data_IF_689565284024
#
_entry.id   IF_689565284024
#
_cell.length_a   1.000
_cell.length_b   1.000
_cell.length_c   1.000
_cell.angle_alpha   90.00
_cell.angle_beta   90.00
_cell.angle_gamma   90.00
#
_symmetry.space_group_name_H-M   'P 1'
#
loop_
_entity.id
_entity.type
_entity.pdbx_description
1 polymer ?
#
# COMPACT_ATOMS: atom_id res chain seq x y z
N UNK A 1 33.60 16.90 -39.81
CA UNK A 1 32.17 18.05 -40.02
C UNK A 1 32.39 18.48 -41.44
N UNK A 2 30.60 18.39 -42.02
CA UNK A 2 30.73 18.54 -43.15
C UNK A 2 29.51 19.71 -43.48
N UNK A 3 28.91 20.36 -44.39
CA UNK A 3 28.11 21.10 -44.41
C UNK A 3 26.69 20.43 -45.46
N UNK A 4 25.64 20.07 -45.30
CA UNK A 4 24.90 19.26 -45.39
C UNK A 4 24.06 20.11 -46.30
N UNK A 5 23.83 20.85 -47.64
CA UNK A 5 22.90 21.53 -48.41
C UNK A 5 21.79 20.51 -48.08
N UNK A 6 21.60 19.73 -48.39
CA UNK A 6 19.38 19.60 -48.13
C UNK A 6 19.30 19.37 -46.96
N UNK A 7 20.09 19.52 -45.86
CA UNK A 7 19.02 19.87 -44.59
C UNK A 7 19.66 21.45 -43.89
N UNK A 8 20.55 22.04 -44.51
CA UNK A 8 20.92 23.17 -44.37
C UNK A 8 21.82 23.31 -42.83
N UNK A 9 22.16 22.08 -42.89
CA UNK A 9 23.19 21.94 -41.18
C UNK A 9 24.23 21.29 -41.71
N UNK A 10 25.28 21.72 -40.40
CA UNK A 10 26.73 21.38 -40.32
C UNK A 10 26.56 19.37 -39.78
N UNK A 11 27.02 18.63 -40.41
CA UNK A 11 26.70 17.41 -40.07
C UNK A 11 28.44 17.02 -39.31
N UNK A 12 28.28 16.31 -38.22
CA UNK A 12 29.55 15.77 -37.67
C UNK A 12 29.63 14.05 -37.55
N UNK A 13 30.53 13.37 -37.66
CA UNK A 13 30.43 11.83 -37.80
C UNK A 13 31.53 11.70 -36.91
N UNK A 14 31.01 10.66 -35.74
CA UNK A 14 31.99 9.52 -34.84
C UNK A 14 32.26 8.42 -34.63
N UNK A 15 33.30 7.81 -34.58
CA UNK A 15 33.52 6.70 -34.22
C UNK A 15 33.49 6.51 -33.09
N UNK A 16 32.23 5.36 -32.61
CA UNK A 16 32.18 5.25 -31.11
C UNK A 16 32.37 3.55 -30.32
N UNK A 17 33.36 3.00 -30.80
CA UNK A 17 33.70 1.46 -30.93
C UNK A 17 32.62 0.96 -31.77
N UNK A 18 32.51 -0.86 -31.87
CA UNK A 18 31.92 -1.32 -32.75
C UNK A 18 31.17 -2.18 -31.95
N UNK A 19 30.35 -2.56 -33.07
CA UNK A 19 28.78 -3.53 -32.51
C UNK A 19 29.64 -5.16 -31.92
N UNK A 20 28.84 -6.24 -31.48
CA UNK A 20 29.37 -7.81 -31.28
C UNK A 20 29.76 -8.41 -32.51
N UNK A 21 29.31 -7.83 -33.77
CA UNK A 21 29.15 -8.62 -34.83
C UNK A 21 30.59 -8.05 -35.60
N UNK A 22 31.49 -6.88 -34.91
CA UNK A 22 32.95 -6.26 -35.51
C UNK A 22 32.38 -5.28 -36.22
N UNK A 23 31.02 -4.38 -36.56
CA UNK A 23 31.04 -3.81 -37.45
C UNK A 23 31.06 -2.30 -36.24
N UNK A 24 31.85 -1.27 -37.35
CA UNK A 24 31.64 -0.48 -36.80
C UNK A 24 30.61 1.23 -36.13
N UNK A 25 30.88 1.41 -35.08
CA UNK A 25 29.76 2.42 -34.74
C UNK A 25 29.85 3.89 -35.27
N UNK A 26 28.83 3.96 -35.92
CA UNK A 26 28.99 5.77 -35.93
C UNK A 26 27.84 6.11 -35.62
N UNK A 27 27.93 7.37 -35.20
CA UNK A 27 27.13 8.34 -34.31
C UNK A 27 27.55 9.53 -34.97
N UNK A 28 26.22 9.84 -35.66
CA UNK A 28 26.21 11.52 -36.23
C UNK A 28 25.08 12.39 -35.98
N UNK A 29 26.20 13.81 -35.60
CA UNK A 29 25.10 14.69 -35.14
C UNK A 29 25.05 16.27 -36.23
N UNK A 30 23.99 16.85 -35.51
CA UNK A 30 23.81 17.88 -36.69
C UNK A 30 23.58 19.48 -35.73
N UNK A 31 23.98 20.38 -36.25
CA UNK A 31 23.90 21.62 -35.82
C UNK A 31 23.75 22.41 -37.13
N UNK A 32 23.27 23.90 -36.36
CA UNK A 32 22.82 25.11 -37.63
C UNK A 32 24.13 25.90 -37.80
N UNK A 33 25.34 25.76 -36.83
CA UNK A 33 26.30 26.21 -36.88
C UNK A 33 27.67 25.16 -36.80
N UNK A 34 28.31 25.43 -37.05
CA UNK A 34 29.52 24.24 -37.20
C UNK A 34 30.44 24.58 -35.70
N UNK A 35 29.70 25.65 -34.86
CA UNK A 35 30.33 25.24 -33.36
C UNK A 35 29.49 24.91 -32.69
N UNK A 36 28.15 24.48 -33.09
CA UNK A 36 27.13 23.82 -32.21
C UNK A 36 27.18 22.44 -32.71
N UNK A 37 28.06 21.98 -33.96
CA UNK A 37 28.14 20.57 -34.47
C UNK A 37 29.61 20.34 -33.76
N UNK A 38 30.42 21.17 -33.66
CA UNK A 38 31.66 20.27 -32.47
C UNK A 38 31.49 20.23 -31.61
N UNK A 39 30.50 21.52 -30.79
CA UNK A 39 30.15 21.11 -29.31
C UNK A 39 29.29 19.90 -29.11
N UNK A 40 28.77 19.41 -29.71
CA UNK A 40 27.78 18.12 -30.41
C UNK A 40 28.82 16.82 -29.86
N UNK A 41 29.47 17.06 -31.34
CA UNK A 41 30.73 15.96 -31.31
C UNK A 41 31.65 15.44 -30.06
N UNK A 42 32.24 17.03 -29.27
CA UNK A 42 32.87 16.72 -28.52
C UNK A 42 32.50 16.16 -27.23
N UNK A 43 30.43 16.07 -27.14
CA UNK A 43 29.83 15.61 -25.63
C UNK A 43 29.44 14.30 -26.52
N UNK A 44 29.71 13.68 -27.21
CA UNK A 44 29.41 12.25 -27.81
C UNK A 44 30.65 11.64 -27.33
N UNK A 45 31.77 12.16 -27.77
CA UNK A 45 32.99 11.72 -27.63
C UNK A 45 33.12 11.96 -25.91
N UNK A 46 33.17 12.47 -25.44
CA UNK A 46 33.18 12.31 -23.71
C UNK A 46 31.98 11.29 -23.10
N UNK A 47 30.94 10.94 -23.67
CA UNK A 47 30.15 10.24 -23.26
C UNK A 47 30.38 8.62 -23.41
N UNK A 48 31.23 8.43 -25.04
CA UNK A 48 31.38 7.43 -24.74
C UNK A 48 33.09 7.08 -24.09
N UNK A 49 33.72 7.87 -23.81
CA UNK A 49 34.78 7.77 -22.86
C UNK A 49 34.64 7.56 -21.62
N UNK A 50 33.15 8.19 -21.22
CA UNK A 50 32.80 7.85 -19.72
C UNK A 50 32.06 6.37 -19.76
N UNK A 51 32.10 5.77 -20.89
CA UNK A 51 31.22 4.45 -20.99
C UNK A 51 29.89 4.48 -21.29
N UNK A 52 29.03 5.50 -21.41
CA UNK A 52 27.89 5.90 -21.97
C UNK A 52 27.71 5.78 -23.04
N UNK A 53 26.83 4.58 -23.12
CA UNK A 53 26.27 3.97 -24.89
C UNK A 53 25.71 5.20 -25.53
N UNK A 54 26.12 5.87 -26.96
CA UNK A 54 25.06 6.66 -27.40
C UNK A 54 23.62 6.21 -27.81
N UNK A 55 23.76 5.31 -27.70
CA UNK A 55 22.34 4.86 -28.54
C UNK A 55 21.05 4.72 -27.61
N UNK A 56 21.50 5.03 -26.26
CA UNK A 56 20.40 5.23 -25.33
C UNK A 56 19.75 6.68 -24.77
N UNK A 57 19.85 7.44 -25.67
CA UNK A 57 19.97 9.01 -25.19
C UNK A 57 18.32 9.37 -25.94
N UNK A 58 17.57 8.26 -26.19
CA UNK A 58 16.65 8.05 -26.68
C UNK A 58 15.56 7.77 -25.93
N UNK A 59 15.69 7.05 -24.88
CA UNK A 59 14.98 6.50 -23.89
C UNK A 59 14.27 7.81 -23.38
N UNK A 60 12.96 7.67 -22.89
CA UNK A 60 11.98 8.28 -22.12
C UNK A 60 11.99 7.42 -20.85
N UNK A 61 11.10 8.29 -20.02
CA UNK A 61 10.91 8.14 -18.66
C UNK A 61 9.67 7.40 -19.00
N UNK A 62 8.82 7.34 -19.88
CA UNK A 62 7.57 6.04 -20.08
C UNK A 62 8.70 4.64 -20.42
N UNK A 63 9.39 4.27 -21.10
CA UNK A 63 10.38 3.70 -21.51
C UNK A 63 10.89 2.96 -20.18
N UNK A 64 11.68 3.93 -19.28
CA UNK A 64 12.23 3.46 -17.85
C UNK A 64 10.89 2.95 -17.22
N UNK A 65 9.63 3.30 -17.16
CA UNK A 65 8.99 2.79 -16.00
C UNK A 65 8.27 1.86 -16.69
N UNK A 66 8.20 1.21 -17.99
CA UNK A 66 7.89 0.33 -17.86
C UNK A 66 9.19 -1.20 -18.01
N UNK A 67 9.80 -0.76 -18.36
CA UNK A 67 11.44 -1.59 -17.91
C UNK A 67 11.80 -1.69 -16.62
N UNK A 68 11.27 -0.76 -15.59
CA UNK A 68 11.09 -0.72 -14.18
C UNK A 68 10.03 -2.16 -13.82
N UNK A 69 9.07 -1.56 -14.52
CA UNK A 69 7.95 -2.86 -14.00
C UNK A 69 8.07 -3.97 -14.60
N UNK A 70 8.39 -4.24 -15.84
CA UNK A 70 8.61 -5.55 -16.68
C UNK A 70 9.83 -6.11 -15.55
N UNK A 71 11.15 -5.59 -14.79
CA UNK A 71 12.41 -6.40 -14.62
C UNK A 71 12.61 -5.54 -13.02
N UNK A 72 12.47 -4.64 -13.02
CA UNK A 72 12.98 -3.57 -11.98
C UNK A 72 12.58 -3.82 -10.02
N UNK A 73 11.29 -4.84 -10.28
CA UNK A 73 10.68 -4.67 -9.04
C UNK A 73 10.86 -5.93 -8.15
N UNK A 74 12.16 -6.88 -8.74
CA UNK A 74 12.28 -8.47 -7.72
C UNK A 74 11.45 -8.49 -7.58
N UNK A 75 11.43 -10.11 -6.49
CA UNK A 75 10.65 -10.74 -5.91
C UNK A 75 9.27 -9.92 -5.03
N UNK A 76 8.35 -9.33 -5.36
CA UNK A 76 7.27 -7.93 -4.69
C UNK A 76 5.89 -9.46 -4.61
N UNK A 77 5.22 -8.87 -3.99
CA UNK A 77 3.54 -9.38 -3.77
C UNK A 77 3.23 -8.85 -4.94
N UNK A 78 1.79 -9.64 -5.91
CA UNK A 78 1.70 -9.16 -7.00
C UNK A 78 0.48 -7.79 -6.61
N UNK A 79 -0.13 -7.41 -5.43
CA UNK A 79 -1.04 -6.62 -5.34
C UNK A 79 -0.22 -5.16 -5.29
N UNK A 80 1.34 -5.32 -4.95
CA UNK A 80 2.21 -4.23 -4.60
C UNK A 80 2.85 -3.90 -6.34
N UNK A 81 2.99 -4.92 -7.22
CA UNK A 81 3.19 -4.43 -8.32
C UNK A 81 2.17 -3.77 -9.11
N UNK A 82 0.99 -4.63 -8.91
CA UNK A 82 -0.31 -3.99 -9.86
C UNK A 82 -0.42 -2.29 -9.24
N UNK A 83 -0.32 -2.33 -8.06
CA UNK A 83 -0.43 -1.07 -6.97
C UNK A 83 0.88 0.27 -7.28
N UNK A 84 1.67 -0.06 -7.55
CA UNK A 84 2.94 0.83 -7.78
C UNK A 84 2.25 1.09 -9.72
N UNK A 85 2.12 -0.03 -10.82
CA UNK A 85 2.08 0.42 -11.93
C UNK A 85 1.02 1.08 -12.35
N UNK A 86 -0.59 1.16 -11.56
CA UNK A 86 -1.40 2.24 -11.25
C UNK A 86 -0.57 3.29 -11.23
N UNK A 87 -0.01 3.69 -10.04
CA UNK A 87 0.62 4.80 -9.38
C UNK A 87 1.23 5.64 -10.09
N UNK A 88 2.42 4.61 -11.24
CA UNK A 88 3.17 4.97 -12.51
C UNK A 88 2.13 5.70 -13.20
N UNK A 89 1.71 4.40 -14.06
CA UNK A 89 0.54 4.77 -15.31
C UNK A 89 -0.14 6.45 -15.46
N UNK A 90 -0.93 6.14 -13.58
CA UNK A 90 -1.58 6.99 -13.86
C UNK A 90 -1.38 8.80 -13.16
N UNK A 91 0.11 8.77 -12.22
CA UNK A 91 0.43 10.13 -12.38
C UNK A 91 1.70 10.67 -12.39
N UNK A 92 2.70 9.70 -12.90
CA UNK A 92 4.03 9.62 -13.29
C UNK A 92 4.12 9.72 -14.52
N UNK A 93 3.78 8.88 -15.62
CA UNK A 93 3.66 9.07 -17.16
C UNK A 93 2.69 9.73 -17.77
N UNK A 94 1.97 9.99 -17.50
CA UNK A 94 1.24 11.24 -17.97
C UNK A 94 2.25 12.71 -18.18
N UNK A 95 2.54 13.02 -17.05
CA UNK A 95 3.49 14.39 -16.74
C UNK A 95 4.97 14.19 -17.41
N UNK A 96 5.73 12.91 -17.00
CA UNK A 96 7.03 13.06 -17.35
C UNK A 96 7.13 12.10 -17.95
N UNK A 97 6.27 11.58 -18.76
CA UNK A 97 6.59 10.39 -19.45
C UNK A 97 7.39 10.49 -20.77
N UNK A 98 6.92 11.64 -21.62
CA UNK A 98 7.80 11.98 -22.91
C UNK A 98 8.91 12.68 -22.78
N UNK A 99 9.77 12.97 -21.69
CA UNK A 99 10.70 13.21 -21.47
C UNK A 99 11.42 12.72 -21.65
N UNK A 100 12.87 12.73 -21.97
CA UNK A 100 14.42 12.40 -22.76
C UNK A 100 14.67 11.78 -21.11
N UNK A 101 15.03 10.52 -20.88
CA UNK A 101 15.39 10.26 -19.21
C UNK A 101 16.76 11.17 -19.45
N UNK A 102 17.91 11.79 -19.89
CA UNK A 102 18.80 12.28 -20.18
C UNK A 102 18.47 14.19 -20.10
N UNK A 103 17.40 14.61 -20.34
CA UNK A 103 17.03 15.75 -20.20
C UNK A 103 16.24 16.00 -19.05
N UNK A 104 15.85 14.95 -18.12
CA UNK A 104 14.75 15.44 -16.87
C UNK A 104 15.87 15.70 -15.49
N UNK A 105 15.42 17.08 -15.06
CA UNK A 105 15.93 18.23 -14.53
C UNK A 105 15.51 17.58 -12.85
N UNK A 106 16.05 18.00 -11.96
CA UNK A 106 15.54 18.25 -11.26
C UNK A 106 14.64 19.13 -10.38
N UNK A 107 14.59 20.35 -11.41
CA UNK A 107 12.93 21.04 -11.86
C UNK A 107 12.15 20.36 -12.24
N UNK A 108 12.23 19.98 -13.07
CA UNK A 108 11.03 18.65 -13.85
C UNK A 108 10.32 17.92 -12.55
N UNK A 109 10.85 17.12 -11.01
CA UNK A 109 10.44 16.68 -10.52
C UNK A 109 9.93 17.15 -9.15
N UNK A 110 10.60 18.26 -8.98
CA UNK A 110 9.92 19.63 -8.20
C UNK A 110 8.65 19.73 -8.22
N UNK A 111 8.54 20.67 -10.15
CA UNK A 111 7.54 20.64 -10.37
C UNK A 111 6.68 19.58 -10.15
N UNK A 112 7.10 18.73 -10.77
CA UNK A 112 5.76 17.37 -10.92
C UNK A 112 5.34 17.01 -9.49
N UNK A 113 6.02 16.94 -8.73
CA UNK A 113 5.56 16.71 -6.95
C UNK A 113 4.73 17.91 -6.55
N UNK A 114 5.51 18.58 -6.45
CA UNK A 114 4.66 20.39 -6.21
C UNK A 114 2.89 20.07 -6.88
N UNK A 115 2.96 19.37 -7.92
CA UNK A 115 1.74 19.83 -8.63
C UNK A 115 0.88 18.59 -7.79
N UNK A 116 1.35 17.14 -7.87
CA UNK A 116 0.77 16.28 -7.36
C UNK A 116 0.16 16.33 -5.89
N UNK A 117 1.19 17.29 -5.28
CA UNK A 117 0.98 17.36 -4.11
C UNK A 117 -0.45 18.00 -3.29
N UNK A 118 -0.95 18.86 -4.56
CA UNK A 118 -1.79 19.73 -4.36
C UNK A 118 -3.47 18.92 -4.49
N UNK A 119 -3.47 17.37 -4.74
CA UNK A 119 -4.40 16.74 -5.20
C UNK A 119 -4.50 15.78 -4.48
N UNK A 120 -2.82 14.96 -4.24
CA UNK A 120 -2.83 13.36 -3.60
C UNK A 120 -2.02 13.53 -2.10
N UNK A 121 -2.50 13.18 -1.47
CA UNK A 121 -2.18 13.18 0.31
C UNK A 121 -0.70 12.14 0.12
N UNK A 122 0.15 13.29 1.19
CA UNK A 122 1.46 13.61 1.72
C UNK A 122 2.00 11.86 1.72
N UNK A 123 1.23 10.59 1.72
CA UNK A 123 1.95 9.54 2.00
C UNK A 123 1.75 8.63 0.07
N UNK A 124 0.74 9.23 -0.59
CA UNK A 124 0.68 9.08 -2.16
C UNK A 124 1.81 9.82 -2.84
N UNK A 125 2.04 10.58 -2.30
CA UNK A 125 2.70 11.99 -3.13
C UNK A 125 4.69 11.25 -2.90
N UNK A 126 4.81 10.86 -1.65
CA UNK A 126 6.05 10.33 -1.21
C UNK A 126 6.14 8.64 -1.44
N UNK A 127 5.08 8.14 -2.00
CA UNK A 127 4.97 6.76 -2.59
C UNK A 127 5.45 6.66 -4.35
N UNK A 128 4.69 7.88 -4.83
CA UNK A 128 5.32 8.50 -6.13
C UNK A 128 6.54 8.88 -6.47
N UNK A 129 7.10 9.32 -5.58
CA UNK A 129 8.87 10.00 -5.50
C UNK A 129 9.40 8.34 -5.52
N UNK A 130 9.08 7.85 -4.52
CA UNK A 130 9.45 6.96 -4.68
C UNK A 130 10.37 5.94 -5.48
N UNK A 131 8.76 5.85 -6.11
CA UNK A 131 8.67 4.65 -7.80
C UNK A 131 9.37 5.67 -8.58
N UNK A 132 9.62 7.01 -9.08
CA UNK A 132 10.40 7.84 -9.80
C UNK A 132 12.26 7.14 -9.35
N UNK A 133 12.43 7.72 -7.87
CA UNK A 133 13.65 7.16 -7.50
C UNK A 133 13.98 5.80 -7.75
N UNK A 134 13.39 4.69 -8.16
CA UNK A 134 13.55 3.41 -8.23
C UNK A 134 13.75 3.14 -9.69
N UNK A 135 12.83 3.99 -10.25
CA UNK A 135 12.75 3.76 -11.66
C UNK A 135 14.03 4.59 -12.16
N UNK A 136 14.65 5.46 -11.82
CA UNK A 136 15.97 6.25 -12.19
C UNK A 136 17.02 5.52 -11.86
N UNK A 137 16.61 4.62 -10.31
CA UNK A 137 18.31 3.98 -10.15
C UNK A 137 18.63 2.96 -11.18
N UNK A 138 17.26 2.67 -11.51
CA UNK A 138 17.14 1.06 -12.00
C UNK A 138 17.99 1.56 -13.79
N UNK A 139 17.27 2.81 -13.88
CA UNK A 139 18.05 3.44 -15.31
C UNK A 139 19.67 3.79 -15.57
N UNK A 140 19.98 4.87 -13.84
CA UNK A 140 21.48 4.64 -13.83
C UNK A 140 22.31 3.17 -13.84
N UNK A 141 21.62 1.84 -12.88
CA UNK A 141 22.55 0.58 -13.00
C UNK A 141 22.61 0.35 -14.30
N UNK A 142 21.87 0.91 -16.02
CA UNK A 142 22.14 0.17 -17.37
C UNK A 142 22.71 1.44 -17.94
N UNK A 143 23.63 2.59 -17.39
CA UNK A 143 23.72 3.56 -18.12
C UNK A 143 23.11 4.33 -18.95
N UNK A 144 21.24 4.73 -18.57
CA UNK A 144 20.77 5.39 -19.33
C UNK A 144 20.74 6.79 -18.97
N UNK A 145 21.39 6.91 -17.68
CA UNK A 145 21.44 8.17 -17.24
C UNK A 145 22.82 8.78 -16.07
N UNK A 146 23.22 9.40 -15.87
CA UNK A 146 24.52 9.88 -15.27
C UNK A 146 24.38 9.56 -13.70
N UNK A 147 23.26 10.14 -13.24
CA UNK A 147 22.66 10.63 -11.86
C UNK A 147 21.01 10.48 -11.91
N UNK A 148 21.24 10.00 -10.47
CA UNK A 148 19.29 9.78 -10.27
C UNK A 148 19.20 10.88 -9.73
N UNK A 149 18.66 11.79 -10.58
CA UNK A 149 17.90 13.57 -9.74
C UNK A 149 16.78 13.60 -9.31
N UNK A 150 16.02 12.50 -9.02
CA UNK A 150 15.15 12.42 -7.59
C UNK A 150 15.41 11.92 -6.50
N UNK A 151 16.92 11.61 -6.26
CA UNK A 151 17.74 11.54 -4.92
C UNK A 151 18.13 12.80 -4.33
N UNK A 152 17.82 14.01 -5.16
CA UNK A 152 18.60 15.20 -4.86
C UNK A 152 17.36 16.26 -4.58
N UNK A 153 15.50 15.72 -4.50
CA UNK A 153 14.60 16.28 -4.22
C UNK A 153 13.75 15.53 -3.17
N UNK A 154 13.33 16.71 -2.16
CA UNK A 154 12.76 16.30 -1.22
C UNK A 154 10.96 16.64 -1.55
N UNK A 155 10.16 15.15 -0.83
CA UNK A 155 8.66 15.32 -1.50
C UNK A 155 8.00 16.35 -0.54
N UNK A 156 7.09 17.10 -1.35
CA UNK A 156 6.48 18.26 -0.64
C UNK A 156 5.42 17.46 0.35
N UNK A 157 5.34 17.96 0.76
CA UNK A 157 3.64 17.90 1.88
C UNK A 157 2.26 17.58 1.07
N UNK A 158 1.55 17.02 0.67
CA UNK A 158 0.40 17.01 0.13
C UNK A 158 -0.71 17.29 1.07
N UNK A 159 -1.93 17.05 0.43
CA UNK A 159 -3.00 16.93 1.32
C UNK A 159 -3.17 15.96 2.51
N UNK A 160 -3.68 16.16 3.71
CA UNK A 160 -4.27 15.35 4.58
C UNK A 160 -5.19 14.37 4.23
N UNK A 161 -4.40 12.71 4.47
CA UNK A 161 -4.93 11.40 4.36
C UNK A 161 -6.27 11.64 4.79
N UNK A 162 -7.41 10.56 4.53
CA UNK A 162 -8.29 10.29 5.18
C UNK A 162 -8.19 10.12 6.92
N UNK A 163 -8.31 10.87 7.41
CA UNK A 163 -8.22 10.50 9.37
C UNK A 163 -8.33 9.15 9.54
N UNK A 164 -7.70 8.19 10.34
CA UNK A 164 -8.50 7.37 10.89
C UNK A 164 -9.58 7.46 11.79
N UNK A 165 -10.54 6.69 11.91
CA UNK A 165 -11.64 6.99 12.52
C UNK A 165 -11.71 5.63 13.59
N UNK A 166 -12.07 5.37 14.78
CA UNK A 166 -12.81 4.55 16.06
C UNK A 166 -14.00 4.98 16.00
N UNK A 167 -14.97 3.68 16.07
CA UNK A 167 -16.36 3.92 17.27
C UNK A 167 -15.79 4.44 18.07
N UNK A 168 -17.46 4.87 18.96
CA UNK A 168 -16.95 5.27 20.55
C UNK A 168 -17.76 4.24 20.72
N UNK A 169 -17.93 3.93 22.07
CA UNK A 169 -18.69 2.51 22.86
C UNK A 169 -20.29 2.67 22.81
N UNK A 170 -20.91 3.53 22.60
CA UNK A 170 -22.23 3.77 21.93
C UNK A 170 -22.33 3.54 20.54
N UNK A 171 -21.52 3.62 19.54
CA UNK A 171 -21.71 3.37 18.39
C UNK A 171 -21.63 2.44 17.59
N UNK A 172 -19.92 1.44 18.49
CA UNK A 172 -20.05 0.47 18.32
C UNK A 172 -21.30 -0.77 18.80
N UNK A 173 -21.55 -0.92 19.76
CA UNK A 173 -22.86 -1.34 20.76
C UNK A 173 -24.41 -1.11 19.43
N UNK A 174 -24.23 0.13 19.21
CA UNK A 174 -25.31 0.15 17.73
C UNK A 174 -24.98 -0.28 16.99
N UNK A 175 -23.79 -0.64 16.06
CA UNK A 175 -23.36 -1.10 15.13
C UNK A 175 -23.56 -2.54 15.08
N UNK A 176 -23.38 -3.23 16.12
CA UNK A 176 -22.77 -5.03 16.72
C UNK A 176 -25.02 -5.37 16.84
N UNK A 177 -25.84 -4.12 17.89
CA UNK A 177 -26.92 -4.34 17.34
C UNK A 177 -27.55 -4.34 16.39
N UNK A 178 -26.92 -3.46 14.81
CA UNK A 178 -27.63 -3.56 13.83
C UNK A 178 -27.02 -4.70 13.10
N UNK A 179 -25.89 -5.35 13.50
CA UNK A 179 -25.25 -6.47 12.97
C UNK A 179 -26.21 -7.81 13.09
N UNK A 180 -26.77 -8.05 14.18
CA UNK A 180 -28.25 -8.74 14.57
C UNK A 180 -28.85 -9.15 13.49
N UNK A 181 -29.56 -8.12 13.01
CA UNK A 181 -30.47 -8.13 12.04
C UNK A 181 -30.39 -8.57 10.13
N UNK A 182 -28.49 -8.43 10.08
CA UNK A 182 -27.92 -9.43 8.80
C UNK A 182 -27.18 -10.37 9.07
N UNK A 183 -27.70 -11.72 8.70
CA UNK A 183 -27.53 -12.74 8.86
C UNK A 183 -25.89 -13.11 8.62
N UNK A 184 -26.26 -12.64 7.33
CA UNK A 184 -24.61 -12.15 6.62
C UNK A 184 -23.35 -11.61 7.01
N UNK A 185 -23.60 -10.97 7.39
CA UNK A 185 -22.64 -10.16 7.92
C UNK A 185 -21.96 -10.15 9.61
N UNK A 186 -23.23 -10.49 10.14
CA UNK A 186 -23.36 -10.48 11.78
C UNK A 186 -22.27 -10.91 12.24
N UNK A 187 -22.18 -12.22 12.22
CA UNK A 187 -20.60 -13.07 12.86
C UNK A 187 -19.59 -12.07 12.17
N UNK A 188 -18.98 -11.37 10.72
CA UNK A 188 -18.39 -10.88 10.18
C UNK A 188 -18.30 -9.67 10.99
N UNK A 189 -19.02 -8.38 11.25
CA UNK A 189 -18.98 -7.51 12.04
C UNK A 189 -18.57 -7.96 13.23
N UNK A 190 -19.01 -8.80 14.31
CA UNK A 190 -18.79 -9.05 15.56
C UNK A 190 -17.10 -9.64 16.01
N UNK A 191 -17.07 -10.36 14.87
CA UNK A 191 -15.45 -11.35 15.17
C UNK A 191 -14.35 -9.76 14.81
N UNK A 192 -14.78 -9.16 13.81
CA UNK A 192 -13.83 -8.35 13.16
C UNK A 192 -13.59 -7.29 14.32
N UNK A 193 -14.98 -7.08 14.93
CA UNK A 193 -15.32 -5.51 15.90
C UNK A 193 -14.01 -6.27 17.36
N UNK A 194 -14.51 -7.47 17.63
CA UNK A 194 -13.89 -8.05 19.19
C UNK A 194 -13.03 -8.02 18.94
N UNK A 195 -12.08 -9.08 17.71
CA UNK A 195 -10.91 -9.12 17.78
C UNK A 195 -10.04 -8.71 17.19
N UNK A 196 -10.09 -7.31 16.50
CA UNK A 196 -9.21 -6.48 15.41
C UNK A 196 -8.52 -6.81 14.34
N UNK A 197 -9.16 -8.50 13.91
CA UNK A 197 -8.95 -8.76 12.80
C UNK A 197 -8.77 -7.72 11.95
N UNK A 198 -7.82 -8.02 10.97
CA UNK A 198 -7.95 -7.36 9.23
C UNK A 198 -8.45 -8.14 8.67
N UNK A 199 -9.46 -7.63 7.57
CA UNK A 199 -9.99 -7.44 6.50
C UNK A 199 -9.82 -8.61 5.53
N UNK A 200 -8.46 -8.47 5.25
CA UNK A 200 -7.85 -9.74 4.29
C UNK A 200 -7.50 -11.09 5.28
N UNK A 201 -7.50 -10.61 6.57
CA UNK A 201 -7.21 -12.43 7.99
C UNK A 201 -8.43 -12.99 7.47
N UNK A 202 -9.74 -12.14 7.91
CA UNK A 202 -11.02 -12.39 8.05
C UNK A 202 -11.63 -13.06 6.84
N UNK A 203 -11.22 -12.67 5.48
CA UNK A 203 -11.83 -12.95 4.21
C UNK A 203 -10.80 -14.71 3.71
N UNK A 204 -9.72 -14.80 4.35
CA UNK A 204 -8.95 -15.78 4.46
C UNK A 204 -9.19 -16.86 5.29
N UNK A 205 -9.94 -16.64 6.83
CA UNK A 205 -10.44 -17.35 7.78
C UNK A 205 -11.04 -18.84 7.45
N UNK A 206 -10.12 -20.06 7.89
CA UNK A 206 -11.05 -21.50 7.88
C UNK A 206 -11.60 -21.82 8.96
N UNK A 207 -12.43 -22.79 8.84
CA UNK A 207 -12.72 -23.35 10.34
C UNK A 207 -11.63 -24.26 10.91
N UNK A 208 -10.70 -24.52 10.41
CA UNK A 208 -9.32 -25.55 10.80
C UNK A 208 -8.67 -24.72 11.77
N UNK A 209 -9.04 -23.04 11.56
CA UNK A 209 -7.95 -21.68 12.39
C UNK A 209 -9.25 -21.60 13.47
N UNK A 210 -10.20 -22.46 13.65
CA UNK A 210 -11.22 -21.35 14.90
C UNK A 210 -11.49 -22.76 15.37
N UNK A 211 -11.01 -22.51 17.19
CA UNK A 211 -11.90 -23.65 17.79
C UNK A 211 -12.60 -23.10 18.51
N UNK A 212 -14.25 -23.41 18.40
CA UNK A 212 -15.35 -23.35 19.54
C UNK A 212 -15.81 -23.98 20.49
N UNK A 213 -14.55 -25.15 20.92
CA UNK A 213 -14.49 -26.29 21.72
C UNK A 213 -13.99 -26.00 22.74
N UNK A 214 -12.61 -24.94 22.18
CA UNK A 214 -11.70 -25.30 23.39
C UNK A 214 -12.34 -24.25 24.45
N UNK A 215 -11.33 -24.54 25.65
CA UNK A 215 -11.52 -23.56 26.73
C UNK A 215 -10.28 -23.08 27.29
N UNK A 216 -10.61 -21.64 26.98
CA UNK A 216 -11.36 -21.07 26.09
C UNK A 216 -10.98 -21.16 24.85
N UNK A 217 -12.61 -20.85 23.75
CA UNK A 217 -12.46 -20.63 22.82
C UNK A 217 -11.35 -19.86 22.24
N UNK A 218 -10.84 -20.04 21.07
CA UNK A 218 -10.00 -19.28 20.02
C UNK A 218 -10.13 -19.21 18.65
N UNK A 219 -9.32 -18.24 18.32
CA UNK A 219 -9.41 -17.72 16.71
C UNK A 219 -7.74 -17.65 16.22
N UNK A 220 -7.31 -18.83 15.10
CA UNK A 220 -5.62 -18.09 14.89
C UNK A 220 -5.77 -17.74 13.66
N UNK A 221 -5.59 -15.83 13.35
CA UNK A 221 -5.27 -15.31 12.29
C UNK A 221 -3.58 -15.75 11.84
N UNK A 222 -3.70 -16.76 11.20
CA UNK A 222 -2.58 -16.84 10.73
C UNK A 222 -2.46 -16.94 8.95
N UNK A 223 -3.74 -16.99 8.48
CA UNK A 223 -3.98 -16.76 7.16
C UNK A 223 -4.15 -15.33 6.47
N UNK A 224 -4.41 -14.61 5.14
CA UNK A 224 -4.80 -13.44 4.27
C UNK A 224 -5.05 -14.11 2.79
N UNK A 225 -5.87 -13.34 2.18
CA UNK A 225 -5.98 -13.25 1.05
C UNK A 225 -4.82 -12.78 -0.01
N UNK A 226 -3.85 -12.95 0.45
CA UNK A 226 -2.51 -12.44 -0.48
C UNK A 226 -2.13 -13.83 -1.53
N UNK A 227 -1.37 -13.83 -2.17
CA UNK A 227 -0.63 -14.69 -2.94
C UNK A 227 0.26 -15.58 -1.60
N UNK A 228 -0.22 -16.75 -2.33
CA UNK A 228 0.75 -17.83 -0.85
C UNK A 228 -0.16 -17.90 0.60
N UNK A 229 -1.22 -17.45 0.81
CA UNK A 229 -1.93 -17.47 2.02
C UNK A 229 -1.66 -17.18 3.18
N UNK A 230 -0.32 -16.74 3.04
CA UNK A 230 -0.04 -16.21 4.32
C UNK A 230 0.38 -14.54 4.83
N UNK A 231 -0.21 -14.24 6.23
CA UNK A 231 0.29 -12.80 6.59
C UNK A 231 1.19 -11.58 5.96
N UNK A 232 0.89 -10.69 6.19
CA UNK A 232 2.10 -9.68 5.51
C UNK A 232 3.29 -10.10 5.81
N UNK A 233 3.37 -10.47 7.40
CA UNK A 233 5.15 -10.99 7.81
C UNK A 233 4.71 -11.97 8.89
N UNK A 234 5.26 -12.84 9.72
CA UNK A 234 5.45 -14.17 10.35
C UNK A 234 4.82 -13.32 11.80
N UNK A 235 5.64 -12.22 11.93
CA UNK A 235 5.58 -11.63 13.72
C UNK A 235 3.76 -11.35 13.10
N UNK A 236 2.95 -11.74 12.09
CA UNK A 236 1.50 -10.90 12.28
C UNK A 236 0.62 -12.21 12.35
N UNK A 237 1.02 -13.25 12.73
CA UNK A 237 0.38 -14.70 13.21
C UNK A 237 0.48 -14.51 14.68
N UNK A 238 -0.90 -14.62 14.81
CA UNK A 238 -1.33 -14.78 16.61
C UNK A 238 -2.62 -15.63 16.76
N UNK A 239 -2.56 -15.88 18.11
CA UNK A 239 -4.11 -16.98 18.19
C UNK A 239 -4.64 -16.08 19.13
N UNK A 240 -5.75 -15.90 19.37
CA UNK A 240 -6.53 -15.06 20.22
C UNK A 240 -7.79 -15.35 20.68
N UNK A 241 -7.76 -15.75 22.15
CA UNK A 241 -8.82 -15.83 22.68
C UNK A 241 -10.46 -15.41 22.45
N UNK A 242 -11.61 -16.09 21.78
CA UNK A 242 -12.72 -15.43 21.33
C UNK A 242 -13.86 -14.82 22.48
N UNK A 243 -13.77 -13.61 22.75
CA UNK A 243 -15.10 -12.89 23.34
C UNK A 243 -16.27 -13.90 23.23
N UNK A 244 -17.12 -14.04 24.56
CA UNK A 244 -18.16 -14.94 24.26
C UNK A 244 -19.03 -14.56 23.50
N UNK A 245 -19.24 -13.57 23.13
CA UNK A 245 -19.84 -13.14 21.80
C UNK A 245 -19.38 -13.06 20.50
N UNK A 246 -18.59 -13.39 20.08
CA UNK A 246 -17.61 -13.48 19.07
C UNK A 246 -17.77 -15.00 19.02
N UNK A 247 -17.54 -16.01 19.74
CA UNK A 247 -17.35 -17.36 19.94
C UNK A 247 -19.11 -18.04 19.73
N UNK A 248 -20.06 -17.24 20.39
CA UNK A 248 -21.71 -16.98 19.93
C UNK A 248 -22.11 -16.99 18.34
N UNK A 249 -21.55 -15.86 17.81
CA UNK A 249 -21.75 -15.35 16.85
C UNK A 249 -21.05 -16.48 15.78
N UNK A 250 -19.72 -17.05 15.86
CA UNK A 250 -19.19 -17.90 14.96
C UNK A 250 -20.07 -19.59 14.98
N UNK A 251 -20.43 -19.94 15.93
CA UNK A 251 -21.28 -20.64 16.43
C UNK A 251 -22.64 -20.94 15.50
N UNK A 252 -23.58 -19.86 15.34
CA UNK A 252 -24.92 -19.76 14.81
C UNK A 252 -24.47 -19.31 13.63
N UNK A 253 -23.35 -18.73 12.98
CA UNK A 253 -22.70 -18.52 11.60
C UNK A 253 -22.61 -19.92 11.00
N UNK A 254 -21.87 -20.55 11.51
CA UNK A 254 -21.47 -22.38 11.25
C UNK A 254 -23.03 -23.04 10.92
N UNK A 255 -23.55 -22.81 11.74
CA UNK A 255 -24.95 -23.63 11.15
C UNK A 255 -25.96 -23.36 9.84
N UNK A 256 -25.71 -21.74 10.18
CA UNK A 256 -26.36 -20.92 9.03
C UNK A 256 -25.29 -21.65 7.51
N UNK A 257 -24.12 -21.49 7.79
CA UNK A 257 -23.53 -21.86 6.67
C UNK A 257 -24.00 -23.44 5.98
N UNK A 258 -24.14 -24.27 7.20
CA UNK A 258 -24.34 -25.45 6.87
C UNK A 258 -25.83 -25.57 5.88
N UNK A 259 -26.58 -24.78 6.45
CA UNK A 259 -27.98 -24.84 5.24
C UNK A 259 -27.58 -24.67 4.06
N UNK A 260 -26.68 -23.38 4.26
CA UNK A 260 -26.99 -22.48 2.65
C UNK A 260 -25.60 -23.59 2.02
N UNK A 261 -24.68 -24.37 2.33
CA UNK A 261 -23.68 -25.33 1.87
C UNK A 261 -24.96 -26.97 1.40
N UNK A 262 -25.77 -27.00 2.11
CA UNK A 262 -26.92 -27.71 1.49
C UNK A 262 -27.47 -27.52 0.43
N UNK A 263 -28.09 -26.13 0.56
CA UNK A 263 -29.09 -25.61 -0.63
C UNK A 263 -28.25 -25.65 -1.94
N UNK A 264 -26.96 -25.51 -1.95
CA UNK A 264 -25.83 -25.03 -3.44
C UNK A 264 -25.86 -26.42 -3.96
N UNK A 265 -25.58 -27.59 -2.50
CA UNK A 265 -25.68 -28.37 -3.66
C UNK A 265 -24.17 -28.75 -4.50
N UNK A 266 -24.21 -29.60 -5.60
CA UNK A 266 -22.99 -29.60 -6.44
C UNK A 266 -22.31 -28.38 -6.55
N UNK A 267 -22.92 -27.15 -6.87
CA UNK A 267 -22.02 -25.32 -6.79
C UNK A 267 -21.25 -25.48 -6.23
N UNK A 268 -21.22 -25.94 -4.55
CA UNK A 268 -20.69 -25.75 -3.50
C UNK A 268 -19.43 -25.80 -3.80
N UNK A 269 -18.09 -24.78 -3.64
CA UNK A 269 -16.77 -25.07 -4.24
C UNK A 269 -15.62 -25.66 -3.21
N UNK A 270 -16.03 -26.08 -2.18
CA UNK A 270 -15.40 -27.09 -1.10
C UNK A 270 -14.42 -26.23 -0.60
N UNK A 271 -14.79 -24.91 -0.40
CA UNK A 271 -13.65 -23.66 0.69
C UNK A 271 -14.08 -24.31 2.04
N UNK A 272 -13.12 -24.71 3.22
CA UNK A 272 -13.10 -24.56 4.01
C UNK A 272 -13.31 -23.37 5.27
N UNK A 273 -13.68 -21.93 4.16
CA UNK A 273 -13.72 -20.69 4.50
C UNK A 273 -14.87 -20.49 5.42
N UNK A 274 -14.59 -19.43 6.51
CA UNK A 274 -15.39 -19.19 7.46
C UNK A 274 -17.00 -18.12 7.13
N UNK A 275 -15.65 -16.96 6.30
CA UNK A 275 -16.18 -16.40 5.09
C UNK A 275 -16.51 -16.47 4.01
N UNK A 276 -17.67 -17.03 3.49
CA UNK A 276 -17.31 -17.16 2.06
C UNK A 276 -19.02 -16.96 0.96
N UNK A 277 -18.92 -16.90 0.15
CA UNK A 277 -20.28 -17.01 -0.62
C UNK A 277 -21.24 -17.85 -0.37
N UNK A 278 -22.62 -17.69 -1.15
CA UNK A 278 -23.39 -18.98 -1.06
C UNK A 278 -23.16 -20.21 -1.87
N UNK A 279 -21.63 -19.91 -2.64
CA UNK A 279 -21.59 -21.03 -3.31
C UNK A 279 -19.86 -21.70 -2.85
N UNK A 280 -19.87 -21.26 -1.27
CA UNK A 280 -18.11 -21.28 -0.76
C UNK A 280 -16.89 -20.67 -1.25
N UNK A 281 -17.48 -19.90 -2.36
CA UNK A 281 -15.90 -19.18 -2.75
C UNK A 281 -15.73 -17.82 -1.72
N UNK A 282 -14.46 -17.38 -1.68
CA UNK A 282 -14.01 -16.21 -1.02
C UNK A 282 -14.66 -15.18 -1.40
N UNK A 283 -14.94 -14.50 -0.36
CA UNK A 283 -15.33 -13.22 -0.65
C UNK A 283 -14.92 -12.01 -1.17
N UNK A 284 -15.00 -11.17 -2.28
CA UNK A 284 -14.51 -9.63 -2.51
C UNK A 284 -14.74 -8.86 -1.86
N UNK A 285 -13.17 -7.99 -1.22
CA UNK A 285 -13.43 -7.39 -1.13
C UNK A 285 -14.37 -5.75 -0.81
N UNK A 286 -14.68 -5.26 -2.24
CA UNK A 286 -15.91 -4.61 -2.54
C UNK A 286 -17.29 -5.19 -2.28
N UNK A 287 -17.15 -6.16 -2.12
CA UNK A 287 -18.93 -7.05 -1.62
C UNK A 287 -18.73 -6.94 -0.32
N UNK A 288 -17.55 -7.09 0.45
CA UNK A 288 -17.34 -7.05 1.63
C UNK A 288 -18.07 -5.57 2.56
N UNK A 289 -17.10 -4.54 1.85
CA UNK A 289 -17.56 -3.12 1.80
C UNK A 289 -18.47 -2.81 1.89
N UNK A 290 -19.42 -2.96 0.89
CA UNK A 290 -20.51 -2.94 0.64
C UNK A 290 -22.27 -3.36 1.68
N UNK A 291 -21.88 -4.58 1.59
CA UNK A 291 -22.52 -5.00 3.19
C UNK A 291 -22.32 -4.65 4.42
N UNK A 292 -21.01 -4.36 4.83
CA UNK A 292 -20.57 -3.09 5.81
C UNK A 292 -21.51 -2.27 5.98
N UNK A 293 -21.64 -1.04 5.27
CA UNK A 293 -21.90 -0.07 4.43
C UNK A 293 -24.09 -0.12 5.01
N UNK A 294 -24.48 -1.52 4.45
CA UNK A 294 -26.22 -1.42 4.79
C UNK A 294 -25.66 -1.51 6.37
N UNK A 295 -24.97 -2.32 6.91
CA UNK A 295 -24.89 -2.24 8.51
C UNK A 295 -24.94 -0.80 9.32
N UNK A 296 -23.50 -0.54 8.44
CA UNK A 296 -23.49 0.79 9.45
C UNK A 296 -24.48 1.91 8.75
N UNK A 297 -25.15 2.06 7.78
CA UNK A 297 -26.00 2.81 8.06
C UNK A 297 -27.38 2.42 8.83
N UNK A 298 -27.59 1.37 8.78
CA UNK A 298 -28.80 0.72 10.01
C UNK A 298 -28.09 0.51 11.54
N UNK A 299 -26.91 1.08 11.87
CA UNK A 299 -26.73 1.26 12.98
C UNK A 299 -26.58 3.27 12.86
N UNK A 300 -26.76 4.11 12.33
CA UNK A 300 -27.31 5.51 11.89
C UNK A 300 -25.91 6.30 11.64
N UNK A 301 -24.83 5.01 11.51
CA UNK A 301 -23.65 5.44 10.72
C UNK A 301 -23.56 6.29 9.32
N UNK A 302 -22.63 6.98 9.00
CA UNK A 302 -22.47 7.52 7.62
C UNK A 302 -21.41 6.69 7.01
N UNK A 303 -22.90 5.87 6.28
CA UNK A 303 -22.15 4.52 5.17
C UNK A 303 -21.07 4.89 4.83
N UNK A 304 -21.09 5.78 3.89
CA UNK A 304 -19.71 6.28 3.18
C UNK A 304 -18.26 6.45 4.13
N UNK A 305 -18.96 7.11 5.01
CA UNK A 305 -17.28 7.67 5.40
C UNK A 305 -16.89 6.01 6.67
N UNK A 306 -17.37 5.11 6.42
CA UNK A 306 -16.88 3.82 7.33
C UNK A 306 -17.02 2.52 5.98
N UNK A 307 -15.67 1.98 6.41
CA UNK A 307 -15.36 0.43 5.52
C UNK A 307 -15.11 -0.38 6.78
N UNK A 308 -14.73 -1.66 6.55
CA UNK A 308 -14.62 -2.73 7.84
C UNK A 308 -13.12 -2.53 8.19
N UNK A 309 -12.26 -1.83 7.64
CA UNK A 309 -10.49 -1.46 8.01
C UNK A 309 -10.59 -0.64 9.75
N UNK A 310 -11.83 0.59 9.43
CA UNK A 310 -12.02 1.06 11.05
C UNK A 310 -12.56 0.89 12.35
N UNK A 311 -13.16 -1.04 11.70
CA UNK A 311 -13.71 -1.88 12.87
C UNK A 311 -12.44 -2.48 13.56
N UNK A 312 -11.17 -2.51 13.21
CA UNK A 312 -9.60 -2.89 14.13
C UNK A 312 -9.10 -1.82 14.69
N UNK A 313 -9.13 -0.18 13.89
CA UNK A 313 -9.17 0.87 14.54
C UNK A 313 -10.35 1.09 15.76
N UNK A 314 -11.40 0.85 15.88
CA UNK A 314 -12.30 0.96 16.88
C UNK A 314 -11.87 -0.07 18.10
N UNK A 315 -11.78 -1.49 17.70
CA UNK A 315 -11.33 -2.60 18.95
C UNK A 315 -9.94 -1.82 19.43
N UNK A 316 -8.53 -1.01 18.70
CA UNK A 316 -7.39 -0.62 19.43
C UNK A 316 -8.01 0.58 20.10
N UNK A 317 -8.92 1.32 19.83
CA UNK A 317 -8.98 2.94 20.33
C UNK A 317 -10.24 2.35 21.96
N UNK A 318 -11.24 1.35 21.49
CA UNK A 318 -11.87 0.84 22.69
C UNK A 318 -11.10 -0.18 23.96
N UNK A 319 -10.26 -0.88 23.15
CA UNK A 319 -9.27 -1.23 24.51
C UNK A 319 -8.56 -0.55 24.86
N UNK A 320 -7.95 0.99 24.34
CA UNK A 320 -7.24 1.48 25.34
C UNK A 320 -8.12 2.53 25.82
N UNK A 321 -8.77 2.56 25.63
CA UNK A 321 -10.17 3.23 26.69
C UNK A 321 -10.48 2.81 27.69
N UNK A 322 -9.99 1.12 28.10
CA UNK A 322 -9.98 0.41 29.07
C UNK A 322 -8.73 0.37 30.77
N UNK A 323 -7.80 1.25 29.53
CA UNK A 323 -6.28 1.34 30.43
C UNK A 323 -5.28 0.26 29.70
N UNK A 324 -5.83 -0.59 28.79
CA UNK A 324 -4.88 -1.62 28.23
C UNK A 324 -4.14 -0.92 27.73
N UNK A 325 -2.23 -1.39 27.96
CA UNK A 325 -1.22 -1.15 27.60
C UNK A 325 -1.25 -0.88 25.88
N UNK A 326 -0.12 0.00 25.48
CA UNK A 326 -0.23 -0.25 23.87
C UNK A 326 0.87 -1.38 23.71
N UNK A 327 1.42 -1.73 24.45
CA UNK A 327 2.38 -3.08 23.96
C UNK A 327 1.10 -4.30 24.02
N UNK A 328 0.67 -4.51 24.58
CA UNK A 328 -0.64 -5.65 24.79
C UNK A 328 -1.55 -5.37 23.92
N UNK A 329 -1.78 -4.18 23.29
CA UNK A 329 -3.13 -4.09 22.04
C UNK A 329 -2.01 -4.42 20.79
N UNK A 330 -0.98 -3.81 20.95
CA UNK A 330 -0.11 -3.90 19.69
C UNK A 330 0.22 -5.63 19.69
N UNK A 331 -0.22 -6.50 20.64
CA UNK A 331 0.65 -8.01 20.31
C UNK A 331 -0.88 -8.71 20.00
N UNK A 332 -2.09 -7.98 20.79
CA UNK A 332 -3.39 -8.58 20.49
C UNK A 332 -3.65 -8.25 18.55
N UNK A 333 -3.44 -6.83 17.94
CA UNK A 333 -3.58 -6.53 16.38
C UNK A 333 -2.48 -7.25 16.22
N UNK A 334 -1.17 -7.84 16.21
CA UNK A 334 0.19 -8.06 15.48
C UNK A 334 0.39 -7.08 14.76
N UNK A 335 0.71 -6.33 15.23
CA UNK A 335 1.90 -5.17 14.46
C UNK A 335 3.49 -5.30 14.89
N UNK A 336 3.87 -5.21 14.27
CA UNK A 336 5.50 -5.66 14.48
C UNK A 336 6.64 -4.53 15.03
N UNK A 337 5.68 -3.46 15.50
CA UNK A 337 6.26 -2.43 16.55
C UNK A 337 5.17 -1.73 17.59
N UNK A 338 5.02 -1.45 18.50
CA UNK A 338 4.07 -0.51 19.24
C UNK A 338 3.96 0.74 18.54
N UNK A 339 5.35 1.64 18.08
CA UNK A 339 5.12 2.85 17.42
C UNK A 339 4.16 2.78 16.11
N UNK A 340 3.78 1.90 15.24
CA UNK A 340 2.50 1.74 14.22
C UNK A 340 1.40 2.13 15.18
N UNK A 341 1.21 1.27 16.23
CA UNK A 341 -0.40 1.86 17.73
C UNK A 341 0.18 2.85 18.15
N UNK A 342 1.14 3.98 18.31
CA UNK A 342 1.21 5.06 18.76
C UNK A 342 0.81 5.65 17.91
N UNK A 343 1.59 5.71 16.60
CA UNK A 343 1.24 6.84 15.61
C UNK A 343 0.00 7.07 14.96
N UNK A 344 -0.68 5.35 14.87
CA UNK A 344 -2.27 5.87 14.53
C UNK A 344 -2.88 6.00 15.74
N UNK A 345 -2.38 5.95 16.52
CA UNK A 345 -3.76 5.76 17.46
C UNK A 345 -3.55 7.13 18.91
N UNK A 346 -2.31 7.62 18.65
CA UNK A 346 -1.71 8.72 19.82
C UNK A 346 -2.80 10.14 19.61
N UNK A 347 -3.27 10.45 18.19
CA UNK A 347 -3.97 11.79 18.02
C UNK A 347 -5.48 11.48 18.59
N UNK A 348 -6.21 10.55 18.92
CA UNK A 348 -7.46 10.23 19.76
C UNK A 348 -6.99 9.79 20.84
N UNK A 349 -5.87 9.14 21.52
CA UNK A 349 -5.50 9.16 22.89
C UNK A 349 -4.90 10.31 23.48
N UNK A 350 -5.34 10.89 23.93
CA UNK A 350 -4.87 11.80 25.11
C UNK A 350 -5.61 11.58 26.32
N UNK A 351 -5.58 10.29 26.74
CA UNK A 351 -6.22 10.18 28.12
C UNK A 351 -5.23 11.22 28.53
N UNK A 352 -5.86 11.59 29.80
CA UNK A 352 -5.59 13.00 30.97
C UNK A 352 -5.02 11.54 31.77
N UNK A 353 -3.02 11.59 32.13
CA UNK A 353 -2.51 10.76 32.52
C UNK A 353 -3.00 10.86 34.23
N UNK A 354 -3.88 9.92 34.44
CA UNK A 354 -4.13 10.19 36.16
C UNK A 354 -3.39 9.60 37.09
N UNK A 355 -2.46 8.31 36.42
CA UNK A 355 -2.12 7.36 36.85
C UNK A 355 -0.76 8.17 37.93
N UNK A 356 -0.43 9.28 37.25
CA UNK A 356 0.85 9.67 37.77
C UNK A 356 0.08 11.05 39.06
N UNK A 357 -0.64 11.52 38.70
CA UNK A 357 -1.17 12.31 39.54
C UNK A 357 -1.51 11.88 40.90
N UNK A 358 -2.56 10.62 40.56
CA UNK A 358 -2.80 9.35 41.89
C UNK A 358 -1.29 8.58 42.73
N UNK A 359 -0.77 8.89 42.17
CA UNK A 359 0.74 7.74 42.66
C UNK A 359 1.34 9.14 43.24
N UNK A 360 1.63 10.67 42.62
CA UNK A 360 1.98 11.38 43.06
C UNK A 360 1.70 11.79 44.69
N UNK A 361 0.30 11.69 44.25
CA UNK A 361 -1.06 12.48 45.36
C UNK A 361 -0.48 11.02 46.77
N UNK A 362 -0.30 10.07 46.51
CA UNK A 362 -0.19 8.51 47.51
C UNK A 362 1.44 9.35 48.12
N UNK A 363 2.19 9.56 47.02
CA UNK A 363 3.47 9.48 47.91
C UNK A 363 3.46 11.17 48.69
N UNK A 364 2.77 11.79 48.30
CA UNK A 364 2.75 13.42 48.84
C UNK A 364 1.09 13.58 49.54
N UNK A 365 0.62 13.00 50.33
CA UNK A 365 -0.73 13.23 50.81
C UNK A 365 -1.30 14.43 50.88
N UNK A 366 -1.86 15.56 50.15
CA UNK A 366 -2.77 16.68 50.85
C UNK A 366 -2.76 16.82 52.54
N UNK A 367 -2.04 17.27 53.51
CA UNK A 367 -2.76 17.30 54.61
C UNK A 367 -3.91 18.26 54.71
N UNK A 368 -4.97 18.29 54.82
CA UNK A 368 -6.18 18.68 55.02
C UNK A 368 -6.03 19.83 55.66
#
# INVERSE_FOLDING_TARGET
LSWSESRQRWIGRVSVGFTAMGKRRVVTVSGRTKTEAKAKLREVMRDYQDGFPTERRHRTVADAVEDWLAHGMGVQEPSTVVNRAILARTHLVPVLGRRRLVELTVHDVDAWLADRAKMLSTDTVHRLHGILRAVLRRAQAHDHVKRNVALLVDPPRGTAGRPSKALTADQAARLLAAAEADEAMRAYVVVSLLTGARTEELRALTWTHVDLEGKPPTVALWRSVRAGGETKTRQSRRTLELPARAAEALRVHRTSQRHVQLAAGDRWQGASLVFCTSVGTALDAANVRRSFRRVAAAAGLDAQAWTPRELRHSFVSLLSSTGMSIEDISHLVGHASSRVTELVYRKELRPVLTRGASAMDALFPHEK
#
